data_IF_503477826488
#
_entry.id   IF_503477826488
#
_cell.length_a   1.000
_cell.length_b   1.000
_cell.length_c   1.000
_cell.angle_alpha   90.00
_cell.angle_beta   90.00
_cell.angle_gamma   90.00
#
_symmetry.space_group_name_H-M   'P 1'
#
loop_
_entity.id
_entity.type
_entity.pdbx_description
1 polymer ?
#
# COMPACT_ATOMS: atom_id res chain seq x y z
N UNK A 1 -22.09 -7.91 1.03
CA UNK A 1 -21.17 -8.97 1.82
C UNK A 1 -21.06 -7.91 2.97
N UNK A 2 -20.60 -8.55 4.73
CA UNK A 2 -20.37 -8.04 5.35
C UNK A 2 -18.39 -7.76 5.32
N UNK A 3 -17.83 -6.73 5.44
CA UNK A 3 -16.36 -6.59 5.52
C UNK A 3 -15.64 -6.11 6.68
N UNK A 4 -14.53 -6.67 7.20
CA UNK A 4 -13.80 -5.83 8.17
C UNK A 4 -12.59 -5.64 7.56
N UNK A 5 -12.54 -4.10 7.81
CA UNK A 5 -11.39 -3.61 7.49
C UNK A 5 -10.04 -3.35 8.69
N UNK A 6 -9.00 -3.80 8.86
CA UNK A 6 -8.18 -3.34 9.77
C UNK A 6 -7.17 -2.41 8.88
N UNK A 7 -6.83 -1.31 10.00
CA UNK A 7 -6.60 -0.08 9.93
C UNK A 7 -7.19 0.59 9.13
N UNK A 8 -8.36 0.56 9.49
CA UNK A 8 -9.58 1.13 8.05
C UNK A 8 -9.65 2.91 7.98
N UNK A 9 -9.09 3.36 9.59
CA UNK A 9 -8.91 4.92 9.46
C UNK A 9 -7.41 5.32 8.61
N UNK A 10 -6.44 4.47 8.14
CA UNK A 10 -5.87 4.70 7.69
C UNK A 10 -6.09 5.74 6.11
N UNK A 11 -4.68 5.59 5.42
CA UNK A 11 -5.13 6.23 3.78
C UNK A 11 -5.88 5.36 2.65
N UNK A 12 -5.09 4.19 2.72
CA UNK A 12 -6.02 2.96 1.65
C UNK A 12 -7.12 2.91 2.51
N UNK A 13 -7.23 2.21 3.87
CA UNK A 13 -8.51 1.83 4.71
C UNK A 13 -9.70 2.92 4.45
N UNK A 14 -9.44 4.03 4.24
CA UNK A 14 -10.63 5.15 4.31
C UNK A 14 -11.50 5.12 2.54
N UNK A 15 -10.08 5.11 1.58
CA UNK A 15 -10.53 4.47 0.09
C UNK A 15 -11.49 3.12 -0.16
N UNK A 16 -10.68 2.65 0.53
CA UNK A 16 -11.63 0.84 0.28
C UNK A 16 -13.01 0.71 1.45
N UNK A 17 -13.45 1.69 2.56
CA UNK A 17 -13.99 1.68 3.20
C UNK A 17 -15.47 2.50 2.27
N UNK A 18 -14.95 3.34 1.69
CA UNK A 18 -16.12 4.30 1.17
C UNK A 18 -15.86 3.33 -0.81
N UNK A 19 -15.27 2.82 -1.27
CA UNK A 19 -15.23 2.01 -2.08
C UNK A 19 -16.33 0.86 -2.02
N UNK A 20 -16.46 -0.23 -0.64
CA UNK A 20 -17.21 -1.01 -0.27
C UNK A 20 -18.59 -0.69 -0.20
N UNK A 21 -18.82 0.48 0.42
CA UNK A 21 -19.96 0.54 0.97
C UNK A 21 -20.58 1.34 -0.57
N UNK A 22 -19.87 2.06 -1.37
CA UNK A 22 -20.36 2.04 -2.91
C UNK A 22 -21.08 1.50 -3.92
N UNK A 23 -20.50 -0.12 -3.56
CA UNK A 23 -21.13 -1.11 -3.95
C UNK A 23 -22.28 -2.21 -3.15
N UNK A 24 -22.48 -1.58 -1.84
CA UNK A 24 -23.28 -2.16 -0.92
C UNK A 24 -22.95 -2.92 -0.09
N UNK A 25 -21.60 -2.87 0.02
CA UNK A 25 -21.12 -3.64 1.09
C UNK A 25 -21.41 -3.27 2.51
N UNK A 26 -22.22 -3.90 3.81
CA UNK A 26 -21.73 -3.52 4.95
C UNK A 26 -20.08 -3.60 5.66
N UNK A 27 -19.76 -1.96 5.95
CA UNK A 27 -18.30 -2.06 6.30
C UNK A 27 -18.07 -2.17 8.10
N UNK A 28 -17.29 -3.15 8.68
CA UNK A 28 -16.63 -2.25 9.48
C UNK A 28 -15.51 -2.41 10.13
N UNK A 29 -15.10 -1.49 10.45
CA UNK A 29 -13.40 -0.59 10.64
C UNK A 29 -13.30 -0.91 12.22
N UNK A 30 -11.81 -1.47 11.95
CA UNK A 30 -10.90 -1.47 13.50
C UNK A 30 -9.74 -0.73 12.95
N UNK A 31 -9.24 0.58 14.01
CA UNK A 31 -7.66 0.94 13.92
C UNK A 31 -7.05 0.96 15.22
N UNK A 32 -5.95 1.82 15.56
CA UNK A 32 -5.14 2.18 16.52
C UNK A 32 -5.90 1.79 18.03
N UNK A 33 -7.58 1.39 18.05
CA UNK A 33 -8.37 1.51 19.35
C UNK A 33 -8.24 0.12 19.13
N UNK A 34 -7.57 -0.95 18.93
CA UNK A 34 -7.84 -2.00 18.35
C UNK A 34 -6.33 -2.38 18.20
N UNK A 35 -5.56 -3.31 19.09
CA UNK A 35 -4.14 -3.82 18.73
C UNK A 35 -4.23 -5.13 18.13
N UNK A 36 -3.43 -5.21 17.10
CA UNK A 36 -4.12 -6.11 16.01
C UNK A 36 -2.76 -7.20 16.73
N UNK A 37 -2.50 -7.23 17.21
CA UNK A 37 -1.45 -8.46 18.36
C UNK A 37 -2.08 -8.44 19.39
N UNK A 38 -3.27 -8.22 19.67
CA UNK A 38 -3.88 -8.99 20.83
C UNK A 38 -4.90 -10.05 20.21
N UNK A 39 -4.81 -10.89 20.36
CA UNK A 39 -5.45 -11.86 19.98
C UNK A 39 -6.78 -12.20 20.93
N UNK A 40 -7.16 -11.64 21.51
CA UNK A 40 -8.30 -11.83 22.50
C UNK A 40 -9.28 -10.90 21.96
N UNK A 41 -8.17 -9.68 21.89
CA UNK A 41 -9.48 -8.06 21.50
C UNK A 41 -10.10 -8.22 19.89
N UNK A 42 -8.77 -8.90 18.88
CA UNK A 42 -9.09 -8.99 17.62
C UNK A 42 -10.09 -10.42 17.00
N UNK A 43 -10.30 -11.61 18.54
CA UNK A 43 -11.12 -12.41 18.55
C UNK A 43 -12.37 -12.14 18.79
N UNK A 44 -12.94 -10.79 19.49
CA UNK A 44 -13.65 -10.34 20.11
C UNK A 44 -14.12 -9.85 18.71
N UNK A 45 -13.68 -8.79 18.12
CA UNK A 45 -14.06 -8.06 16.95
C UNK A 45 -14.45 -9.00 15.44
N UNK A 46 -13.83 -10.14 15.87
CA UNK A 46 -14.25 -11.28 14.73
C UNK A 46 -15.18 -12.15 15.16
N UNK A 47 -15.83 -12.17 16.06
CA UNK A 47 -17.12 -12.87 16.67
C UNK A 47 -17.77 -11.88 16.25
N UNK A 48 -17.86 -10.54 17.12
CA UNK A 48 -19.09 -9.38 16.85
C UNK A 48 -19.29 -9.01 15.46
N UNK A 49 -18.49 -8.86 14.40
CA UNK A 49 -18.31 -8.42 13.30
C UNK A 49 -18.87 -10.08 12.74
N UNK A 50 -18.12 -10.86 12.46
CA UNK A 50 -18.84 -11.92 11.76
C UNK A 50 -18.93 -11.85 10.31
N UNK A 51 -17.61 -11.46 9.77
CA UNK A 51 -17.21 -11.18 8.20
C UNK A 51 -17.73 -12.21 7.12
N UNK A 52 -17.55 -11.99 6.14
CA UNK A 52 -17.40 -12.60 5.03
C UNK A 52 -16.49 -12.14 4.64
N UNK A 53 -15.69 -11.20 4.71
CA UNK A 53 -14.45 -11.02 4.09
C UNK A 53 -13.74 -10.14 5.07
N UNK A 54 -12.00 -10.99 5.65
CA UNK A 54 -11.48 -9.49 5.87
C UNK A 54 -10.14 -9.07 5.19
N UNK A 55 -9.99 -7.50 5.17
CA UNK A 55 -9.08 -6.68 4.52
C UNK A 55 -8.21 -6.21 5.53
N UNK A 56 -6.93 -7.40 5.81
CA UNK A 56 -5.78 -7.13 6.71
C UNK A 56 -4.69 -5.62 6.15
N UNK A 57 -4.78 -4.59 6.31
CA UNK A 57 -4.64 -3.09 6.29
C UNK A 57 -3.44 -2.74 7.17
N UNK A 58 -4.03 -3.22 8.76
CA UNK A 58 -3.04 -2.80 9.77
C UNK A 58 -1.63 -3.25 9.50
N UNK A 59 -0.63 -2.29 9.68
CA UNK A 59 0.58 -2.23 9.49
C UNK A 59 1.52 -0.93 10.01
N UNK A 60 2.39 -1.42 10.39
CA UNK A 60 3.78 0.03 10.51
C UNK A 60 3.95 -0.16 9.45
N UNK A 61 3.95 0.96 8.76
CA UNK A 61 4.17 1.52 6.43
C UNK A 61 5.28 2.22 6.72
N UNK A 62 5.60 2.68 7.47
CA UNK A 62 6.92 3.62 7.14
C UNK A 62 8.51 3.32 7.52
N UNK A 63 8.75 3.07 6.29
CA UNK A 63 10.47 2.60 6.06
C UNK A 63 11.49 2.61 6.74
N UNK A 64 11.28 4.53 7.08
CA UNK A 64 12.60 5.40 8.08
C UNK A 64 11.99 4.73 9.18
N UNK A 65 11.32 4.50 10.02
CA UNK A 65 11.29 4.29 11.36
C UNK A 65 11.34 2.82 11.60
N UNK A 66 11.18 1.90 9.90
CA UNK A 66 11.05 0.63 10.53
C UNK A 66 12.47 0.22 11.15
N UNK A 67 13.72 0.83 10.56
CA UNK A 67 15.06 1.29 11.17
C UNK A 67 15.12 1.81 12.58
N UNK A 68 14.35 2.35 13.14
CA UNK A 68 14.49 2.69 14.54
C UNK A 68 13.74 1.87 15.51
N UNK A 69 12.57 1.34 15.16
CA UNK A 69 12.07 0.27 15.70
C UNK A 69 11.93 -1.16 15.21
N UNK A 70 12.47 -1.39 14.34
CA UNK A 70 12.80 -3.05 13.87
C UNK A 70 11.55 -4.32 14.72
N UNK A 71 11.79 -4.55 16.34
CA UNK A 71 10.99 -5.36 16.98
C UNK A 71 9.19 -4.74 16.40
N UNK A 72 9.28 -3.31 16.77
CA UNK A 72 7.71 -3.23 16.79
C UNK A 72 7.16 -3.03 15.81
N UNK A 73 7.42 -3.00 14.44
CA UNK A 73 7.59 -3.75 13.32
C UNK A 73 6.96 -4.56 12.80
N UNK A 74 8.12 -6.13 13.74
CA UNK A 74 7.37 -7.33 13.57
C UNK A 74 6.34 -7.71 14.22
N UNK A 75 6.03 -6.98 15.52
CA UNK A 75 4.91 -7.27 16.44
C UNK A 75 3.90 -6.81 15.80
N UNK A 76 3.90 -5.88 15.01
CA UNK A 76 2.37 -5.16 14.36
C UNK A 76 2.60 -5.76 12.82
N UNK A 77 3.51 -6.28 12.33
CA UNK A 77 2.67 -6.65 10.89
C UNK A 77 2.92 -8.08 10.78
N UNK A 78 3.64 -8.53 11.74
CA UNK A 78 3.84 -10.67 11.99
C UNK A 78 2.61 -11.04 13.03
N UNK A 79 3.03 -10.80 13.55
CA UNK A 79 2.05 -11.21 15.00
C UNK A 79 0.58 -10.99 14.76
N UNK A 80 0.34 -9.61 14.53
CA UNK A 80 -0.61 -8.84 14.33
C UNK A 80 -1.49 -9.74 13.20
N UNK A 81 -0.77 -10.11 12.18
CA UNK A 81 -1.27 -10.69 10.67
C UNK A 81 -1.85 -12.45 11.18
N UNK A 82 -0.74 -12.50 12.52
CA UNK A 82 -1.16 -14.25 13.00
C UNK A 82 -2.26 -14.04 13.55
N UNK A 83 -2.58 -13.42 14.03
CA UNK A 83 -3.38 -13.31 15.17
C UNK A 83 -5.07 -12.86 14.35
N UNK A 84 -5.21 -11.81 13.35
CA UNK A 84 -6.09 -11.60 12.16
C UNK A 84 -6.56 -12.98 11.90
N UNK A 85 -5.50 -13.37 11.14
CA UNK A 85 -5.83 -15.41 10.70
C UNK A 85 -6.09 -16.56 11.30
N UNK A 86 -5.55 -16.56 13.03
CA UNK A 86 -6.10 -17.17 13.72
C UNK A 86 -7.70 -16.91 14.72
N UNK A 87 -7.82 -15.67 14.65
CA UNK A 87 -9.50 -15.29 14.87
C UNK A 87 -10.19 -15.95 13.87
N UNK A 88 -9.81 -15.10 12.33
CA UNK A 88 -10.74 -15.70 11.28
C UNK A 88 -10.85 -16.99 10.94
N UNK A 89 -9.62 -17.81 11.33
CA UNK A 89 -10.13 -19.44 11.25
C UNK A 89 -11.19 -20.18 12.58
N UNK A 90 -10.94 -19.21 13.74
CA UNK A 90 -11.49 -19.49 14.89
C UNK A 90 -13.08 -19.04 14.85
N UNK A 91 -13.33 -18.20 14.39
CA UNK A 91 -14.93 -17.70 14.61
C UNK A 91 -15.96 -17.31 13.20
N UNK A 92 -14.75 -17.23 11.62
CA UNK A 92 -15.58 -17.14 10.33
C UNK A 92 -14.93 -17.81 9.69
N UNK A 93 -14.43 -19.19 9.58
CA UNK A 93 -13.44 -20.01 8.77
C UNK A 93 -13.83 -19.95 7.30
N UNK A 94 -14.70 -19.45 6.72
CA UNK A 94 -15.29 -19.03 5.63
C UNK A 94 -14.80 -18.35 5.02
N UNK A 95 -14.52 -16.90 5.67
CA UNK A 95 -14.23 -15.65 5.43
C UNK A 95 -13.09 -15.52 4.63
N UNK A 96 -13.17 -14.78 3.49
CA UNK A 96 -11.44 -15.09 2.41
C UNK A 96 -11.00 -13.79 3.66
N UNK A 97 -9.63 -13.65 3.32
CA UNK A 97 -8.68 -13.12 4.73
C UNK A 97 -7.57 -12.59 3.28
N UNK A 98 -8.02 -11.26 2.78
CA UNK A 98 -6.99 -10.33 2.26
C UNK A 98 -5.89 -9.67 2.71
N UNK A 99 -4.11 -9.94 2.61
CA UNK A 99 -3.27 -9.29 3.65
C UNK A 99 -2.43 -9.38 2.71
N UNK A 100 -2.18 -7.72 3.58
CA UNK A 100 -1.42 -6.34 2.22
C UNK A 100 -0.09 -6.94 2.72
N UNK A 101 1.02 -7.39 1.82
CA UNK A 101 2.05 -7.04 1.72
C UNK A 101 2.59 -5.61 0.68
N UNK A 102 3.57 -5.63 0.20
CA UNK A 102 4.24 -4.82 -0.33
C UNK A 102 5.51 -5.26 -1.55
N UNK A 103 5.34 -4.36 -2.49
CA UNK A 103 6.02 -4.50 -3.57
C UNK A 103 8.16 -4.15 -3.45
N UNK A 104 8.21 -4.18 -1.56
CA UNK A 104 9.19 -3.83 -0.91
C UNK A 104 10.04 -5.26 -0.53
N UNK A 105 9.40 -6.13 -0.97
CA UNK A 105 9.91 -7.75 -0.62
C UNK A 105 10.77 -8.40 -1.34
N UNK A 106 10.59 -7.51 -2.88
CA UNK A 106 11.55 -8.00 -4.58
C UNK A 106 13.22 -7.41 -3.76
N UNK A 107 13.06 -6.11 -3.06
CA UNK A 107 14.41 -5.87 -2.75
C UNK A 107 15.04 -4.69 -3.63
N UNK A 108 16.33 -4.70 -4.01
CA UNK A 108 17.01 -3.77 -4.92
C UNK A 108 17.39 -5.28 -6.06
N UNK A 109 16.50 -4.73 -6.99
CA UNK A 109 16.63 -5.89 -8.25
C UNK A 109 16.97 -5.40 -9.20
N UNK A 110 18.19 -6.02 -10.32
CA UNK A 110 18.50 -5.68 -11.88
C UNK A 110 17.57 -5.35 -12.84
N UNK A 111 18.05 -4.63 -13.59
CA UNK A 111 17.20 -4.00 -15.01
C UNK A 111 16.23 -4.70 -15.54
N UNK A 112 17.14 -6.19 -15.65
CA UNK A 112 16.99 -7.67 -16.09
C UNK A 112 15.88 -8.37 -15.61
N UNK A 113 15.55 -8.39 -14.41
CA UNK A 113 14.78 -8.66 -13.67
C UNK A 113 13.31 -8.08 -14.00
N UNK A 114 12.99 -7.06 -14.18
CA UNK A 114 11.83 -6.58 -14.61
C UNK A 114 11.54 -6.49 -15.90
N UNK A 115 10.07 -6.36 -16.06
CA UNK A 115 8.75 -6.26 -15.03
C UNK A 115 9.04 -7.59 -14.07
N UNK A 116 8.68 -6.66 -12.85
CA UNK A 116 8.89 -7.77 -11.30
C UNK A 116 7.34 -8.70 -11.36
N UNK A 117 7.50 -10.00 -11.89
CA UNK A 117 6.17 -10.74 -11.68
C UNK A 117 6.00 -11.36 -10.18
N UNK A 118 5.25 -12.04 -9.90
CA UNK A 118 5.12 -12.69 -8.61
C UNK A 118 6.52 -13.98 -8.45
N UNK A 119 7.10 -14.49 -9.22
CA UNK A 119 7.76 -15.45 -8.87
C UNK A 119 9.31 -15.18 -8.87
N UNK A 120 8.91 -13.53 -9.09
CA UNK A 120 10.68 -13.13 -8.73
C UNK A 120 11.21 -13.34 -7.45
N UNK A 121 12.07 -14.06 -6.91
CA UNK A 121 12.67 -13.77 -5.73
C UNK A 121 12.56 -12.98 -4.95
N UNK A 122 12.47 -12.75 -3.51
CA UNK A 122 12.34 -12.01 -2.82
C UNK A 122 13.32 -12.09 -1.79
N UNK A 123 13.87 -10.48 -1.85
CA UNK A 123 15.16 -10.30 -1.03
C UNK A 123 15.33 -8.88 -0.29
N UNK A 124 14.35 -8.61 0.68
CA UNK A 124 14.04 -7.66 1.55
C UNK A 124 15.56 -6.98 2.38
N UNK A 125 15.33 -5.79 1.68
CA UNK A 125 16.10 -4.99 1.81
C UNK A 125 16.20 -3.75 3.42
N UNK A 126 15.18 -3.92 3.74
CA UNK A 126 14.69 -3.06 5.30
C UNK A 126 13.89 -3.57 6.25
N UNK A 127 14.14 -3.22 7.55
CA UNK A 127 12.90 -4.27 8.49
C UNK A 127 11.35 -4.39 8.05
N UNK A 128 10.76 -3.26 7.19
CA UNK A 128 10.04 -3.27 6.92
C UNK A 128 9.51 -4.25 5.65
N UNK A 129 9.95 -4.33 4.72
CA UNK A 129 9.93 -5.14 4.03
C UNK A 129 10.22 -6.61 4.15
N UNK A 130 11.46 -6.93 5.34
CA UNK A 130 11.41 -8.11 5.67
C UNK A 130 9.82 -8.49 7.00
N UNK A 131 9.35 -7.59 7.35
CA UNK A 131 8.29 -8.05 8.18
C UNK A 131 6.77 -8.39 7.60
N UNK A 132 7.04 -7.11 6.27
CA UNK A 132 6.05 -7.86 5.23
C UNK A 132 6.11 -9.00 4.62
N UNK A 133 7.22 -9.60 3.88
CA UNK A 133 7.73 -11.17 3.79
C UNK A 133 7.04 -12.12 4.85
N UNK A 134 8.09 -11.68 5.85
CA UNK A 134 7.21 -12.88 6.80
C UNK A 134 5.72 -13.17 7.20
N UNK A 135 5.11 -11.61 7.30
CA UNK A 135 3.64 -11.53 7.15
C UNK A 135 2.90 -13.10 5.88
N UNK A 136 3.46 -12.78 4.77
CA UNK A 136 3.38 -13.29 3.41
C UNK A 136 3.20 -15.23 4.11
N UNK A 137 4.73 -14.98 4.29
CA UNK A 137 4.91 -16.72 5.00
C UNK A 137 3.94 -17.03 5.59
N UNK A 138 3.64 -16.68 7.08
CA UNK A 138 2.56 -16.78 7.65
C UNK A 138 1.38 -17.42 7.47
N UNK A 139 0.50 -16.11 6.33
CA UNK A 139 -0.88 -15.87 5.12
C UNK A 139 -1.02 -17.54 4.55
N UNK A 140 0.14 -17.53 3.79
CA UNK A 140 0.56 -18.91 2.92
C UNK A 140 0.36 -20.43 3.66
N UNK A 141 1.33 -20.29 5.04
CA UNK A 141 1.27 -21.34 5.92
C UNK A 141 -0.48 -21.61 6.47
N UNK A 142 -0.78 -20.38 6.53
CA UNK A 142 -2.48 -20.38 7.28
C UNK A 142 -3.06 -20.92 5.89
N UNK A 143 -3.10 -20.70 4.82
CA UNK A 143 -3.45 -21.66 3.63
C UNK A 143 -3.07 -22.96 3.16
N UNK A 144 -1.89 -22.96 3.24
CA UNK A 144 -1.34 -24.95 3.23
C UNK A 144 -1.49 -25.81 4.18
N UNK A 145 -1.65 -25.13 5.62
CA UNK A 145 -1.57 -25.69 6.90
C UNK A 145 -3.07 -26.06 7.39
N UNK A 146 -4.32 -25.62 6.98
CA UNK A 146 -5.50 -25.02 7.97
C UNK A 146 -6.41 -25.02 6.61
N UNK A 147 -6.47 -24.93 5.22
CA UNK A 147 -6.99 -24.51 3.66
C UNK A 147 -7.77 -23.10 3.89
N UNK A 148 -7.40 -21.99 4.96
CA UNK A 148 -8.14 -20.82 5.38
C UNK A 148 -7.67 -20.53 3.71
N UNK A 149 -8.91 -19.58 3.07
CA UNK A 149 -8.83 -18.99 2.10
C UNK A 149 -7.99 -17.32 2.41
N UNK A 150 -6.83 -17.62 2.52
CA UNK A 150 -6.06 -16.48 2.21
C UNK A 150 -5.59 -16.05 1.19
N UNK A 151 -5.77 -14.82 0.55
CA UNK A 151 -4.80 -14.08 -0.32
C UNK A 151 -4.06 -13.13 -0.10
N UNK A 152 -2.96 -13.04 -0.43
CA UNK A 152 -1.60 -11.77 -0.48
C UNK A 152 -1.56 -10.96 -1.97
N UNK A 153 -1.37 -9.77 -1.29
CA UNK A 153 -0.84 -8.54 -2.37
C UNK A 153 -0.12 -7.75 -2.17
N UNK A 154 0.57 -7.60 -2.77
CA UNK A 154 2.15 -6.68 -2.88
C UNK A 154 1.89 -5.76 -4.16
N UNK A 155 1.42 -4.31 -3.52
CA UNK A 155 0.98 -2.89 -3.77
C UNK A 155 2.52 -2.54 -3.99
N UNK A 156 2.23 -2.00 -5.21
CA UNK A 156 3.66 -1.10 -6.08
C UNK A 156 3.17 0.20 -5.04
N UNK A 157 3.56 1.64 -5.72
CA UNK A 157 3.52 2.92 -4.94
C UNK A 157 1.98 3.29 -5.53
N UNK A 158 1.31 3.24 -4.32
CA UNK A 158 0.59 3.88 -5.07
C UNK A 158 0.09 5.25 -4.36
N UNK A 159 -0.98 6.05 -4.84
CA UNK A 159 -1.12 7.79 -4.35
C UNK A 159 -2.78 8.22 -4.42
N UNK A 160 -2.47 9.63 -4.08
CA UNK A 160 -4.23 9.97 -3.94
C UNK A 160 -4.43 10.76 -3.02
N UNK A 161 -5.57 11.62 -3.00
CA UNK A 161 -5.82 12.41 -2.22
C UNK A 161 -5.88 11.98 -0.59
N UNK A 162 -5.35 12.43 0.28
CA UNK A 162 -5.97 11.99 1.83
C UNK A 162 -4.18 11.36 2.22
N UNK A 163 -3.22 11.23 1.18
CA UNK A 163 -2.44 10.50 1.53
C UNK A 163 -1.23 11.41 2.53
N UNK A 164 -0.14 10.77 3.46
CA UNK A 164 0.49 11.05 4.25
C UNK A 164 1.27 12.33 3.94
N UNK A 165 1.57 13.25 4.36
CA UNK A 165 3.33 13.98 3.55
C UNK A 165 4.55 13.27 4.05
N UNK A 166 4.60 11.99 4.13
CA UNK A 166 5.45 11.36 5.03
C UNK A 166 6.04 10.64 3.53
N UNK A 167 4.75 10.31 2.80
CA UNK A 167 5.60 10.37 0.91
C UNK A 167 5.68 11.02 0.24
N UNK A 168 6.42 10.74 -0.82
CA UNK A 168 7.05 11.52 -1.32
C UNK A 168 5.53 12.52 -2.68
N UNK A 169 5.12 12.08 -3.17
CA UNK A 169 3.77 12.93 -3.80
C UNK A 169 3.49 13.90 -3.16
N UNK A 170 2.27 13.36 -2.00
CA UNK A 170 1.96 14.13 -1.29
C UNK A 170 2.97 15.17 -0.34
N UNK A 171 4.15 15.32 0.03
CA UNK A 171 4.97 15.69 0.51
C UNK A 171 5.70 17.02 -0.91
N UNK A 172 5.87 16.64 -1.76
CA UNK A 172 6.24 17.26 -3.04
C UNK A 172 4.52 18.53 -3.35
N UNK A 173 3.88 18.00 -3.07
CA UNK A 173 2.52 18.41 -3.45
C UNK A 173 1.90 19.57 -2.76
N UNK A 174 2.38 19.26 -1.32
CA UNK A 174 2.64 20.10 0.13
C UNK A 174 3.37 20.95 -0.01
N UNK A 175 4.50 20.96 -0.25
CA UNK A 175 5.66 21.99 -0.29
C UNK A 175 5.69 22.72 -1.82
N UNK A 176 5.29 22.26 -2.66
CA UNK A 176 4.88 23.83 -3.91
C UNK A 176 3.71 24.32 -3.29
N UNK A 177 2.57 23.61 -2.57
CA UNK A 177 1.23 24.71 -2.30
C UNK A 177 2.24 25.86 -1.19
N UNK A 178 2.86 25.37 -0.13
CA UNK A 178 3.16 26.13 0.63
C UNK A 178 4.45 27.32 -0.04
N UNK A 179 5.03 26.50 -0.83
CA UNK A 179 6.14 27.79 -1.49
C UNK A 179 5.34 28.99 -2.61
N UNK A 180 4.44 28.24 -3.11
CA UNK A 180 3.65 29.14 -4.10
C UNK A 180 3.06 30.48 -2.67
N UNK A 181 2.05 30.17 -1.40
CA UNK A 181 1.76 30.95 -1.10
C UNK A 181 2.75 32.21 -0.15
N UNK A 182 4.18 31.34 -0.14
CA UNK A 182 5.32 32.35 0.55
C UNK A 182 5.81 32.93 -0.42
N UNK A 183 5.91 32.57 -1.83
CA UNK A 183 6.80 33.66 -2.59
C UNK A 183 7.97 33.24 -2.88
N UNK A 184 8.37 32.14 -2.55
CA UNK A 184 9.61 31.02 -2.56
C UNK A 184 10.03 30.79 -3.78
N UNK A 185 11.24 30.92 -4.22
CA UNK A 185 11.92 31.08 -5.54
C UNK A 185 12.59 29.06 -5.80
N UNK A 186 12.47 28.95 -4.60
CA UNK A 186 12.98 27.39 -4.37
C UNK A 186 12.55 26.45 -3.80
N UNK A 187 12.71 25.02 -4.37
CA UNK A 187 12.28 23.77 -3.10
C UNK A 187 13.51 22.57 -2.66
N UNK A 188 13.72 23.09 -1.59
CA UNK A 188 14.69 21.86 -1.33
C UNK A 188 14.26 20.18 -1.91
N UNK A 189 15.02 19.71 -2.60
CA UNK A 189 14.21 18.03 -2.88
C UNK A 189 15.23 16.41 -2.39
N UNK A 190 14.91 15.63 -2.25
CA UNK A 190 16.06 14.28 -2.01
C UNK A 190 15.97 13.99 -3.53
N UNK A 191 16.64 12.80 -3.63
CA UNK A 191 17.15 12.20 -5.26
C UNK A 191 16.11 12.20 -5.86
N UNK A 192 15.96 12.56 -6.71
CA UNK A 192 14.72 12.63 -8.06
C UNK A 192 15.03 11.35 -9.38
N UNK A 193 16.17 10.73 -9.32
CA UNK A 193 16.89 9.94 -10.43
C UNK A 193 16.15 8.49 -10.11
N UNK A 194 15.30 8.22 -8.99
CA UNK A 194 14.55 6.85 -8.64
C UNK A 194 13.47 6.80 -9.84
N UNK A 195 12.57 5.88 -10.08
CA UNK A 195 11.58 5.29 -10.77
C UNK A 195 10.58 4.83 -10.49
N UNK A 196 9.49 4.98 -10.37
CA UNK A 196 8.30 3.96 -9.63
C UNK A 196 7.06 3.70 -10.28
N UNK A 197 6.57 2.87 -9.94
CA UNK A 197 5.10 2.53 -10.59
C UNK A 197 4.28 2.91 -9.42
N UNK A 198 3.91 3.94 -10.29
CA UNK A 198 2.46 4.34 -9.32
C UNK A 198 1.21 4.27 -9.77
N UNK A 199 -0.03 3.67 -9.07
CA UNK A 199 -1.59 3.03 -9.10
C UNK A 199 -2.12 4.41 -8.21
N UNK A 200 -3.10 4.33 -8.87
CA UNK A 200 -4.16 5.37 -8.08
C UNK A 200 -4.76 4.69 -7.23
N UNK A 201 -4.98 5.11 -6.04
CA UNK A 201 -5.71 4.15 -4.72
C UNK A 201 -6.57 3.79 -4.69
N UNK A 202 -7.53 4.46 -5.74
CA UNK A 202 -8.91 4.12 -5.94
C UNK A 202 -8.68 2.99 -6.96
N UNK A 203 -7.92 2.59 -8.21
CA UNK A 203 -7.85 1.54 -8.75
C UNK A 203 -7.64 0.31 -8.07
N UNK A 204 -6.37 0.66 -6.72
CA UNK A 204 -5.80 -0.50 -5.88
C UNK A 204 -6.79 -1.06 -5.01
N UNK A 205 -7.48 -0.04 -4.28
CA UNK A 205 -8.75 -0.53 -3.78
C UNK A 205 -10.21 -1.52 -4.12
N UNK A 206 -10.53 -1.16 -5.63
CA UNK A 206 -11.15 -2.21 -6.32
C UNK A 206 -10.28 -3.39 -6.64
N UNK A 207 -8.89 -3.31 -6.84
CA UNK A 207 -7.71 -4.39 -6.86
C UNK A 207 -8.41 -5.72 -5.78
N UNK A 208 -8.38 -4.97 -4.69
CA UNK A 208 -8.47 -5.66 -3.36
C UNK A 208 -9.80 -6.46 -3.29
N UNK A 209 -11.16 -5.66 -3.39
CA UNK A 209 -11.96 -6.38 -3.50
C UNK A 209 -12.45 -7.12 -4.77
N UNK A 210 -12.09 -6.94 -5.94
CA UNK A 210 -12.27 -8.29 -7.12
C UNK A 210 -11.47 -8.86 -6.65
N UNK A 211 -10.24 -9.35 -5.66
CA UNK A 211 -9.15 -10.51 -5.26
C UNK A 211 -10.27 -11.04 -4.34
N UNK A 212 -10.79 -10.01 -3.65
CA UNK A 212 -12.06 -11.11 -2.45
C UNK A 212 -12.93 -12.02 -3.18
N UNK A 213 -13.57 -11.58 -4.46
CA UNK A 213 -14.54 -11.85 -5.08
C UNK A 213 -13.79 -12.95 -5.69
N UNK A 214 -12.72 -12.92 -6.59
CA UNK A 214 -12.26 -14.00 -7.96
C UNK A 214 -11.28 -14.02 -7.97
N UNK A 215 -9.69 -13.80 -6.70
CA UNK A 215 -9.06 -14.37 -6.47
C UNK A 215 -8.90 -15.63 -6.16
N UNK A 216 -7.76 -16.61 -6.14
CA UNK A 216 -7.37 -17.72 -6.04
C UNK A 216 -7.16 -17.81 -4.36
N UNK A 217 -7.30 -18.39 -3.70
CA UNK A 217 -6.94 -18.28 -2.16
C UNK A 217 -5.07 -19.08 -2.34
N UNK A 218 -4.48 -18.66 -1.39
CA UNK A 218 -3.07 -18.97 -1.81
C UNK A 218 -2.50 -18.30 -2.61
N UNK A 219 -2.78 -17.63 -3.40
CA UNK A 219 -1.99 -16.92 -4.44
C UNK A 219 -1.81 -15.66 -3.95
N UNK A 220 -0.81 -15.16 -4.65
CA UNK A 220 0.41 -13.68 -4.38
C UNK A 220 -0.17 -13.21 -5.70
N UNK A 221 -0.49 -11.58 -5.53
CA UNK A 221 -0.79 -10.94 -6.69
C UNK A 221 0.14 -9.61 -6.54
N UNK A 222 0.48 -9.09 -7.60
CA UNK A 222 1.40 -8.05 -7.77
C UNK A 222 -0.33 -6.89 -7.96
N UNK A 223 -0.69 -5.77 -7.34
CA UNK A 223 -1.09 -4.88 -7.90
C UNK A 223 -0.45 -3.34 -8.26
N UNK A 224 0.05 -3.32 -9.17
CA UNK A 224 0.46 -2.41 -10.35
C UNK A 224 -0.10 -1.48 -11.89
N UNK A 225 0.54 -0.48 -11.83
CA UNK A 225 0.11 -0.74 -13.42
C UNK A 225 1.09 -0.57 -14.09
N UNK A 226 2.00 -1.81 -14.35
CA UNK A 226 3.07 -1.73 -14.72
C UNK A 226 3.93 -0.97 -15.71
N UNK A 227 3.37 0.17 -15.45
CA UNK A 227 4.67 1.50 -16.09
C UNK A 227 5.23 2.61 -14.55
N UNK A 228 6.66 2.54 -14.93
CA UNK A 228 7.27 3.39 -14.11
C UNK A 228 7.20 5.11 -14.50
N UNK A 229 7.74 5.74 -13.66
CA UNK A 229 7.94 6.90 -13.84
C UNK A 229 9.29 7.51 -13.36
N UNK A 230 9.86 8.60 -14.12
CA UNK A 230 11.24 8.99 -12.70
C UNK A 230 10.36 9.84 -11.46
N UNK A 231 10.72 9.85 -10.61
CA UNK A 231 10.82 11.10 -9.84
C UNK A 231 10.66 12.59 -10.09
N UNK A 232 11.72 12.61 -11.13
CA UNK A 232 11.99 13.86 -11.37
C UNK A 232 10.47 14.65 -12.37
N UNK A 233 10.02 13.26 -13.64
CA UNK A 233 8.89 13.83 -14.37
C UNK A 233 7.61 14.20 -13.23
N UNK A 234 7.38 13.27 -12.20
CA UNK A 234 6.31 14.02 -11.05
C UNK A 234 6.45 15.10 -10.86
N UNK A 235 7.57 15.07 -10.01
CA UNK A 235 8.27 16.52 -9.70
C UNK A 235 7.66 17.79 -11.15
N UNK A 236 7.98 17.32 -11.81
CA UNK A 236 8.08 18.50 -13.05
C UNK A 236 6.24 18.81 -13.46
N UNK A 237 5.38 17.46 -13.42
CA UNK A 237 4.15 17.24 -13.49
C UNK A 237 3.48 17.89 -12.26
N UNK A 238 3.94 17.79 -11.40
CA UNK A 238 3.04 18.60 -10.04
C UNK A 238 3.34 20.01 -10.15
N UNK A 239 4.76 20.76 -10.29
CA UNK A 239 5.05 21.84 -10.49
C UNK A 239 4.15 22.62 -12.01
N UNK A 240 4.25 21.96 -13.26
CA UNK A 240 3.29 22.29 -14.25
C UNK A 240 2.18 22.25 -13.65
N UNK A 241 1.49 21.40 -13.23
CA UNK A 241 -0.08 21.55 -12.69
C UNK A 241 -0.58 22.72 -11.91
N UNK A 242 0.31 23.15 -10.52
CA UNK A 242 0.50 24.02 -9.85
C UNK A 242 0.97 25.17 -10.88
N UNK A 243 1.13 25.81 -12.02
CA UNK A 243 1.74 27.06 -12.52
C UNK A 243 2.86 27.04 -11.74
N UNK A 244 3.44 26.69 -11.34
CA UNK A 244 5.08 27.26 -9.99
C UNK A 244 6.37 26.97 -10.82
N UNK A 245 6.53 28.22 -10.72
CA UNK A 245 8.08 28.07 -11.65
C UNK A 245 9.05 28.53 -10.46
N UNK A 246 9.53 27.03 -10.30
CA UNK A 246 10.28 26.77 -8.97
C UNK A 246 11.36 25.76 -9.26
N UNK A 247 12.89 26.77 -8.51
CA UNK A 247 13.59 25.74 -8.87
C UNK A 247 13.78 24.63 -8.08
N UNK A 248 14.14 23.42 -8.56
CA UNK A 248 14.25 22.01 -7.55
C UNK A 248 16.23 22.23 -6.94
N UNK A 249 15.67 22.03 -5.41
CA UNK A 249 18.02 22.16 -5.24
C UNK A 249 17.91 21.01 -4.38
N UNK A 250 18.56 19.93 -5.33
CA UNK A 250 18.91 18.50 -4.20
C UNK A 250 20.02 19.36 -2.65
N UNK A 251 19.03 18.29 -1.76
CA UNK A 251 19.53 18.23 -0.58
C UNK A 251 20.09 17.11 -0.03
N UNK A 252 21.48 17.33 0.39
CA UNK A 252 22.23 16.21 0.76
C UNK A 252 21.67 15.40 2.17
N UNK A 253 20.69 16.05 2.61
CA UNK A 253 19.99 15.68 4.22
C UNK A 253 18.73 14.94 3.46
N UNK A 254 18.42 14.86 2.64
CA UNK A 254 17.05 14.51 2.01
C UNK A 254 17.44 13.34 1.00
N UNK A 255 18.37 12.88 1.15
CA UNK A 255 18.96 11.24 0.54
C UNK A 255 18.93 10.39 1.16
N UNK A 256 18.24 9.09 0.78
CA UNK A 256 18.13 7.68 1.52
C UNK A 256 19.33 7.66 1.46
N UNK A 257 19.70 6.27 2.32
CA UNK A 257 21.37 5.81 2.26
C UNK A 257 21.24 4.48 1.30
N UNK A 258 20.05 4.14 1.27
CA UNK A 258 19.76 2.57 0.36
C UNK A 258 18.45 3.13 -0.39
N UNK A 259 18.48 3.23 -1.87
CA UNK A 259 17.03 3.57 -2.65
C UNK A 259 17.26 2.47 -3.55
N UNK A 260 16.09 2.10 -3.88
CA UNK A 260 15.92 0.82 -5.38
C UNK A 260 15.54 2.27 -6.37
N UNK A 261 17.20 2.15 -7.28
CA UNK A 261 16.90 2.60 -8.45
C UNK A 261 15.25 2.68 -9.42
N UNK A 262 14.88 1.25 -9.61
CA UNK A 262 13.64 1.52 -10.27
C UNK A 262 13.27 0.03 -9.72
N UNK A 263 11.67 0.33 -9.70
CA UNK A 263 10.31 -0.35 -9.40
C UNK A 263 9.61 -0.20 -10.36
N UNK A 264 9.64 -1.78 -11.04
CA UNK A 264 7.79 -2.19 -12.11
C UNK A 264 7.76 -3.10 -11.78
N UNK A 265 6.35 -3.32 -11.93
CA UNK A 265 5.50 -4.88 -11.11
C UNK A 265 4.84 -5.05 -12.90
N UNK A 266 4.80 -6.25 -12.96
CA UNK A 266 3.30 -7.15 -13.72
C UNK A 266 2.38 -7.50 -12.70
N UNK A 267 1.37 -6.94 -13.43
CA UNK A 267 0.05 -7.63 -12.75
C UNK A 267 -0.96 -8.26 -13.30
N UNK A 268 0.13 -9.31 -14.69
CA UNK A 268 -0.66 -9.91 -15.20
C UNK A 268 -1.45 -11.09 -14.81
N UNK A 269 -1.41 -11.95 -13.45
CA UNK A 269 -2.16 -12.57 -12.89
C UNK A 269 -2.80 -12.42 -11.85
N UNK A 270 -3.23 -10.95 -11.84
CA UNK A 270 -4.34 -10.16 -11.45
C UNK A 270 -5.57 -9.80 -12.30
N UNK A 271 -5.01 -9.21 -13.89
CA UNK A 271 -5.59 -9.41 -14.65
C UNK A 271 -6.32 -10.85 -15.04
N UNK A 272 -5.33 -12.05 -15.23
CA UNK A 272 -5.82 -12.75 -15.57
C UNK A 272 -7.13 -13.41 -14.68
N UNK A 273 -6.78 -13.48 -13.32
CA UNK A 273 -7.91 -13.57 -11.83
C UNK A 273 -9.40 -13.16 -12.07
N UNK A 274 -9.24 -11.48 -12.95
CA UNK A 274 -10.23 -10.60 -12.34
C UNK A 274 -11.00 -9.71 -13.57
N UNK A 275 -9.82 -10.08 -14.26
CA UNK A 275 -9.93 -8.16 -14.92
C UNK A 275 -9.05 -7.39 -14.63
N UNK A 276 -9.44 -7.04 -13.82
CA UNK A 276 -8.54 -5.72 -13.19
C UNK A 276 -7.77 -4.90 -14.35
N UNK A 277 -7.97 -3.46 -14.38
CA UNK A 277 -6.90 -2.87 -15.03
C UNK A 277 -7.08 -1.60 -14.36
N UNK A 278 -5.49 -1.18 -13.98
CA UNK A 278 -5.86 0.57 -13.77
C UNK A 278 -6.77 1.20 -15.09
N UNK A 279 -7.07 2.23 -14.33
CA UNK A 279 -8.03 2.93 -15.30
C UNK A 279 -8.05 4.75 -14.93
N UNK A 280 -7.25 4.69 -13.77
CA UNK A 280 -6.92 6.28 -13.68
C UNK A 280 -6.02 7.01 -13.97
N UNK A 281 -5.72 7.46 -14.99
CA UNK A 281 -4.47 8.28 -15.50
C UNK A 281 -3.27 8.92 -14.53
N UNK A 282 -2.08 8.47 -14.01
CA UNK A 282 -1.18 9.04 -13.55
C UNK A 282 -1.43 10.59 -13.11
N UNK A 283 -1.72 11.61 -14.27
CA UNK A 283 -1.99 13.08 -14.43
C UNK A 283 -3.57 13.20 -13.66
N UNK A 284 -4.17 12.87 -13.95
CA UNK A 284 -5.48 12.75 -13.29
C UNK A 284 -5.05 12.70 -11.53
N UNK A 285 -4.33 11.52 -11.28
CA UNK A 285 -4.20 11.79 -9.70
C UNK A 285 -3.23 12.31 -8.87
N UNK A 286 -2.31 13.17 -9.64
CA UNK A 286 -1.60 14.05 -9.67
C UNK A 286 -2.04 15.14 -9.07
N UNK A 287 -3.15 15.54 -10.21
CA UNK A 287 -4.11 16.75 -10.30
C UNK A 287 -5.13 17.00 -8.63
N UNK A 288 -5.66 15.69 -8.73
CA UNK A 288 -6.34 15.40 -7.26
C UNK A 288 -5.93 15.43 -5.71
N UNK A 289 -4.35 14.92 -5.82
CA UNK A 289 -3.53 15.16 -4.83
C UNK A 289 -3.04 16.66 -4.64
N UNK A 290 -2.64 17.39 -5.35
CA UNK A 290 -2.51 18.83 -5.94
C UNK A 290 -3.85 19.67 -4.97
N UNK A 291 -4.45 19.38 -5.46
CA UNK A 291 -6.13 20.40 -5.44
C UNK A 291 -6.17 19.76 -3.86
N UNK A 292 -6.12 18.37 -2.97
CA UNK A 292 -6.18 18.44 -1.86
C UNK A 292 -5.86 19.27 -1.09
N UNK A 293 -3.90 19.82 -1.11
CA UNK A 293 -3.35 20.26 -0.52
C UNK A 293 -3.80 21.86 -0.62
N UNK A 294 -4.55 22.28 -1.60
CA UNK A 294 -4.99 23.56 -2.06
C UNK A 294 -5.82 24.13 -1.38
N UNK A 295 -6.88 23.13 -0.82
CA UNK A 295 -8.33 22.86 -0.29
C UNK A 295 -7.74 23.55 1.34
N UNK A 296 -6.52 23.43 1.99
CA UNK A 296 -6.42 23.22 3.17
C UNK A 296 -5.80 24.87 3.35
#
# INVERSE_FOLDING_TARGET
MRALITGGKGFVGQWLAAHLKDRGDEVAVIDLETDVADGAAVRRVMHDVAPDAVYHLAAMTHVGESWEHPSQVLRVNVLGTAEILAAARAETPNARVLVVSSAEVYGVVGPEQLPLGEATPTAPASPYAASKLAAEVVSLQAFRGYGQPVIVVRPFNHIGPGQSPNFFVPAMAKRIVEARRSGAASLRVGTLTTRRDFTDVRDVVAAYRLLIEGGVPGEVYNVCSGVDVAMSDVAAQLLALAGADLTLETDPELVRPVDVPVLRGDAALLRAATGWEPRIPLATTLADVLASWEAD
#
